data_IF_377961503210
#
_entry.id   IF_377961503210
#
_cell.length_a   1.000
_cell.length_b   1.000
_cell.length_c   1.000
_cell.angle_alpha   90.00
_cell.angle_beta   90.00
_cell.angle_gamma   90.00
#
_symmetry.space_group_name_H-M   'P 1'
#
loop_
_entity.id
_entity.type
_entity.pdbx_description
1 polymer ?
#
# COMPACT_ATOMS: atom_id res chain seq x y z
N UNK A 1 51.56 -20.56 13.58
CA UNK A 1 50.25 -20.54 13.02
C UNK A 1 49.18 -19.83 13.64
N UNK A 2 49.47 -18.48 14.58
CA UNK A 2 48.09 -18.70 15.54
C UNK A 2 48.30 -16.67 15.63
N UNK A 3 48.75 -16.29 14.50
CA UNK A 3 48.09 -14.56 14.92
C UNK A 3 47.98 -14.21 13.43
N UNK A 4 46.66 -14.38 12.88
CA UNK A 4 45.65 -13.90 12.13
C UNK A 4 45.46 -12.74 13.36
N UNK A 5 45.52 -11.44 13.35
CA UNK A 5 45.03 -10.06 14.08
C UNK A 5 43.43 -10.18 14.20
N UNK A 6 42.61 -10.08 15.43
CA UNK A 6 41.37 -9.89 15.22
C UNK A 6 40.79 -8.92 14.49
N UNK A 7 42.01 -7.59 14.17
CA UNK A 7 41.61 -7.33 12.62
C UNK A 7 41.20 -7.49 11.70
N UNK A 8 41.74 -8.40 11.23
CA UNK A 8 41.14 -9.26 9.61
C UNK A 8 39.90 -9.89 9.73
N UNK A 9 39.83 -10.57 10.83
CA UNK A 9 38.37 -11.35 10.48
C UNK A 9 37.20 -10.22 11.07
N UNK A 10 37.35 -9.10 11.95
CA UNK A 10 36.26 -8.24 11.78
C UNK A 10 36.35 -7.22 10.61
N UNK A 11 37.63 -7.54 9.48
CA UNK A 11 37.55 -6.22 8.61
C UNK A 11 36.51 -7.09 7.29
N UNK A 12 36.78 -8.67 7.20
CA UNK A 12 36.17 -9.41 6.64
C UNK A 12 34.45 -9.39 7.46
N UNK A 13 34.23 -9.28 8.19
CA UNK A 13 32.72 -8.99 8.43
C UNK A 13 32.27 -7.99 8.03
N UNK A 14 33.09 -6.70 8.38
CA UNK A 14 32.50 -5.02 7.74
C UNK A 14 32.23 -5.60 6.50
N UNK A 15 33.28 -6.44 5.66
CA UNK A 15 33.35 -6.44 4.26
C UNK A 15 32.35 -7.24 3.54
N UNK A 16 32.20 -8.34 4.15
CA UNK A 16 30.87 -9.11 4.36
C UNK A 16 29.26 -7.92 4.62
N UNK A 17 28.92 -7.47 5.61
CA UNK A 17 28.45 -6.03 6.38
C UNK A 17 27.87 -5.62 5.16
N UNK A 18 28.78 -5.21 4.64
CA UNK A 18 28.61 -4.19 3.24
C UNK A 18 28.17 -4.67 2.00
N UNK A 19 28.19 -6.00 1.79
CA UNK A 19 28.43 -6.70 0.59
C UNK A 19 26.93 -7.19 0.42
N UNK A 20 26.21 -7.38 1.89
CA UNK A 20 25.26 -7.51 2.38
C UNK A 20 24.07 -6.36 2.04
N UNK A 21 24.53 -5.21 2.47
CA UNK A 21 23.96 -3.99 2.31
C UNK A 21 24.07 -3.58 0.88
N UNK A 22 24.81 -3.74 -0.18
CA UNK A 22 24.96 -3.50 -1.18
C UNK A 22 23.52 -3.96 -1.90
N UNK A 23 23.75 -5.68 -1.81
CA UNK A 23 23.30 -6.37 -2.47
C UNK A 23 21.70 -5.99 -2.45
N UNK A 24 21.04 -5.56 -1.05
CA UNK A 24 19.94 -5.23 -0.55
C UNK A 24 19.52 -4.02 -0.97
N UNK A 25 20.73 -3.33 -1.76
CA UNK A 25 20.38 -2.02 -1.76
C UNK A 25 19.77 -2.35 -3.35
N UNK A 26 20.88 -2.98 -4.25
CA UNK A 26 20.33 -3.51 -5.56
C UNK A 26 19.32 -4.09 -5.77
N UNK A 27 19.17 -5.23 -4.45
CA UNK A 27 17.51 -6.24 -4.31
C UNK A 27 16.81 -5.64 -4.27
N UNK A 28 16.63 -4.50 -3.55
CA UNK A 28 15.67 -3.37 -3.27
C UNK A 28 14.37 -3.40 -4.03
N UNK A 29 14.17 -3.20 -5.32
CA UNK A 29 13.35 -2.65 -6.68
C UNK A 29 12.50 -4.44 -6.55
N UNK A 30 13.14 -6.02 -6.52
CA UNK A 30 12.71 -6.60 -6.21
C UNK A 30 12.08 -7.08 -4.53
N UNK A 31 12.97 -6.81 -3.73
CA UNK A 31 12.44 -7.54 -2.38
C UNK A 31 11.20 -6.72 -1.72
N UNK A 32 11.15 -5.54 -2.46
CA UNK A 32 10.40 -4.95 -1.91
C UNK A 32 8.80 -5.16 -2.46
N UNK A 33 8.38 -5.42 -3.74
CA UNK A 33 7.09 -6.59 -3.91
C UNK A 33 7.18 -7.68 -3.68
N UNK A 34 8.34 -8.39 -3.36
CA UNK A 34 8.20 -9.76 -2.74
C UNK A 34 7.74 -9.64 -1.52
N UNK A 35 8.01 -8.45 -0.67
CA UNK A 35 7.73 -8.48 0.75
C UNK A 35 6.25 -8.26 1.12
N UNK A 36 5.33 -6.98 0.19
CA UNK A 36 4.08 -7.03 0.24
C UNK A 36 3.64 -7.87 -0.48
N UNK A 37 3.99 -8.55 -1.41
CA UNK A 37 3.72 -9.87 -1.82
C UNK A 37 3.05 -11.07 -0.91
N UNK A 38 4.60 -11.33 0.24
CA UNK A 38 3.81 -12.32 1.34
C UNK A 38 2.89 -11.64 1.93
N UNK A 39 2.54 -10.21 2.83
CA UNK A 39 1.81 -10.30 3.28
C UNK A 39 0.11 -10.14 2.68
N UNK A 40 0.17 -10.22 1.57
CA UNK A 40 -1.07 -9.96 0.31
C UNK A 40 -1.40 -11.56 0.06
N UNK A 41 -0.14 -12.40 0.23
CA UNK A 41 -0.81 -13.54 -0.09
C UNK A 41 -1.14 -14.66 1.47
N UNK A 42 -0.78 -13.97 2.61
CA UNK A 42 -1.22 -13.86 3.75
C UNK A 42 -2.82 -14.27 3.74
N UNK A 43 -2.92 -12.43 3.28
CA UNK A 43 -4.48 -12.24 3.29
C UNK A 43 -5.34 -12.72 2.41
N UNK A 44 -4.97 -13.35 1.15
CA UNK A 44 -5.54 -14.17 0.17
C UNK A 44 -5.68 -15.38 0.51
N UNK A 45 -4.85 -16.43 0.90
CA UNK A 45 -4.69 -17.71 2.19
C UNK A 45 -6.14 -18.09 2.36
N UNK A 46 -6.90 -17.64 3.45
CA UNK A 46 -8.04 -18.48 3.76
C UNK A 46 -9.12 -18.23 2.94
N UNK A 47 -9.34 -17.13 1.32
CA UNK A 47 -10.40 -17.41 0.13
C UNK A 47 -9.38 -18.54 -0.49
N UNK A 48 -8.34 -18.53 -0.44
CA UNK A 48 -7.64 -19.88 -1.37
C UNK A 48 -8.06 -21.17 -0.68
N UNK A 49 -7.57 -21.19 0.62
CA UNK A 49 -8.33 -22.41 1.35
C UNK A 49 -9.53 -22.87 1.27
N UNK A 50 -10.45 -21.96 1.57
CA UNK A 50 -11.79 -22.10 1.18
C UNK A 50 -12.23 -22.63 -0.17
N UNK A 51 -11.76 -21.87 -1.20
CA UNK A 51 -11.93 -22.36 -2.68
C UNK A 51 -11.69 -24.04 -2.51
N UNK A 52 -10.20 -24.54 -2.21
CA UNK A 52 -9.69 -25.80 -2.41
C UNK A 52 -10.62 -26.70 -1.85
N UNK A 53 -11.51 -26.00 -0.35
CA UNK A 53 -11.99 -27.11 0.32
C UNK A 53 -13.23 -27.68 -0.32
N UNK A 54 -13.51 -27.05 -1.66
CA UNK A 54 -14.80 -27.35 -2.26
C UNK A 54 -13.82 -27.49 -3.48
N UNK A 55 -12.97 -28.52 -3.66
CA UNK A 55 -12.32 -29.25 -4.45
C UNK A 55 -12.09 -28.41 -6.03
N UNK A 56 -11.76 -27.39 -5.83
CA UNK A 56 -11.16 -26.97 -6.60
C UNK A 56 -9.35 -26.80 -7.16
N UNK A 57 -8.65 -27.59 -7.56
CA UNK A 57 -7.85 -27.71 -8.29
C UNK A 57 -6.52 -26.66 -7.71
N UNK A 58 -5.66 -26.75 -6.96
CA UNK A 58 -5.12 -25.42 -6.51
C UNK A 58 -3.93 -24.68 -7.29
N UNK A 59 -4.22 -25.12 -8.67
CA UNK A 59 -3.61 -23.88 -10.19
C UNK A 59 -4.50 -22.64 -10.18
N UNK A 60 -6.12 -23.40 -10.23
CA UNK A 60 -7.35 -22.68 -10.32
C UNK A 60 -7.63 -21.87 -9.01
N UNK A 61 -7.97 -22.37 -8.24
CA UNK A 61 -7.80 -21.49 -6.93
C UNK A 61 -6.77 -20.17 -6.98
N UNK A 62 -5.77 -20.62 -7.17
CA UNK A 62 -4.64 -19.67 -6.61
C UNK A 62 -5.03 -17.98 -7.95
N UNK A 63 -5.18 -18.84 -9.15
CA UNK A 63 -5.65 -18.05 -10.57
C UNK A 63 -6.81 -17.07 -10.44
N UNK A 64 -8.39 -17.84 -9.58
CA UNK A 64 -9.65 -16.98 -9.21
C UNK A 64 -9.10 -15.84 -8.07
N UNK A 65 -8.25 -16.39 -7.46
CA UNK A 65 -8.21 -15.68 -5.95
C UNK A 65 -7.57 -14.44 -6.35
N UNK A 66 -6.09 -14.35 -7.26
CA UNK A 66 -5.35 -13.15 -7.51
C UNK A 66 -6.30 -12.46 -8.47
N UNK A 67 -6.43 -13.10 -9.46
CA UNK A 67 -7.65 -12.33 -10.85
C UNK A 67 -8.36 -11.68 -10.02
N UNK A 68 -9.42 -12.10 -9.33
CA UNK A 68 -10.17 -11.58 -8.40
C UNK A 68 -9.83 -10.46 -7.81
N UNK A 69 -8.83 -10.16 -6.89
CA UNK A 69 -8.26 -9.38 -6.13
C UNK A 69 -7.47 -8.27 -7.30
N UNK A 70 -7.04 -8.49 -8.17
CA UNK A 70 -6.62 -7.55 -9.07
C UNK A 70 -7.63 -6.58 -10.24
N UNK A 71 -8.92 -7.37 -10.06
CA UNK A 71 -10.31 -7.16 -10.91
C UNK A 71 -11.11 -5.93 -9.48
N UNK A 72 -10.96 -6.29 -8.30
CA UNK A 72 -11.38 -5.30 -7.29
C UNK A 72 -10.31 -3.52 -7.16
N UNK A 73 -9.17 -4.30 -6.97
CA UNK A 73 -8.09 -3.34 -7.32
C UNK A 73 -8.19 -2.14 -8.24
N UNK A 74 -8.40 -2.91 -9.70
CA UNK A 74 -8.35 -2.56 -10.58
C UNK A 74 -9.69 -1.43 -10.70
N UNK A 75 -10.97 -1.52 -10.19
CA UNK A 75 -12.37 -1.24 -10.53
C UNK A 75 -12.10 -0.42 -9.48
N UNK A 76 -11.09 0.00 -8.26
CA UNK A 76 -11.09 1.16 -7.22
C UNK A 76 -10.51 2.06 -7.95
N UNK A 77 -9.19 1.56 -8.62
CA UNK A 77 -8.09 2.58 -8.99
C UNK A 77 -9.12 3.23 -10.09
N UNK A 78 -9.80 2.72 -10.80
CA UNK A 78 -10.75 3.18 -12.45
C UNK A 78 -11.65 4.06 -11.60
N UNK A 79 -12.23 3.24 -10.55
CA UNK A 79 -13.34 4.34 -10.28
C UNK A 79 -12.41 5.84 -9.54
N UNK A 80 -11.79 6.13 -8.95
CA UNK A 80 -11.10 7.03 -8.04
C UNK A 80 -10.16 7.95 -9.73
N UNK A 81 -9.67 6.85 -10.49
CA UNK A 81 -9.52 7.81 -11.68
C UNK A 81 -10.51 8.69 -12.64
N UNK A 82 -12.09 7.79 -12.88
CA UNK A 82 -12.47 8.71 -13.10
C UNK A 82 -12.90 10.03 -11.95
N UNK A 83 -13.12 9.79 -10.72
CA UNK A 83 -13.51 10.56 -10.06
C UNK A 83 -12.36 11.83 -10.22
N UNK A 84 -11.11 11.14 -10.14
CA UNK A 84 -9.85 12.51 -10.39
C UNK A 84 -10.23 13.30 -11.50
N UNK A 85 -10.31 12.85 -13.01
CA UNK A 85 -10.91 13.54 -14.01
C UNK A 85 -11.90 14.29 -13.90
N UNK A 86 -13.00 13.93 -13.07
CA UNK A 86 -14.44 15.21 -13.28
C UNK A 86 -13.75 15.80 -12.34
N UNK A 87 -13.40 15.61 -11.28
CA UNK A 87 -13.01 16.81 -10.27
C UNK A 87 -12.20 17.66 -11.01
N UNK A 88 -11.13 17.38 -11.94
CA UNK A 88 -9.75 17.87 -12.44
C UNK A 88 -10.77 18.85 -13.60
N UNK A 89 -11.93 18.78 -13.95
CA UNK A 89 -12.67 19.71 -15.20
C UNK A 89 -13.43 19.93 -14.41
N UNK A 90 -14.33 19.70 -13.52
CA UNK A 90 -15.20 20.94 -12.84
C UNK A 90 -14.43 21.82 -11.76
N UNK A 91 -12.82 21.31 -11.09
CA UNK A 91 -12.49 22.39 -10.42
C UNK A 91 -12.49 23.99 -10.86
N UNK A 92 -11.73 23.81 -12.09
CA UNK A 92 -11.77 25.13 -12.49
C UNK A 92 -13.52 25.72 -12.49
N UNK A 93 -14.45 25.44 -12.83
CA UNK A 93 -16.11 25.77 -12.55
C UNK A 93 -16.29 26.45 -11.26
N UNK A 94 -15.71 25.18 -10.32
CA UNK A 94 -16.26 25.48 -8.55
C UNK A 94 -15.13 26.97 -8.52
N UNK A 95 -14.09 26.84 -8.99
CA UNK A 95 -13.28 28.04 -8.34
C UNK A 95 -13.73 29.11 -8.83
N UNK A 96 -14.27 29.32 -9.95
CA UNK A 96 -15.10 30.68 -10.80
C UNK A 96 -16.01 31.03 -9.78
N UNK A 97 -17.12 29.72 -9.63
CA UNK A 97 -18.28 30.17 -9.28
C UNK A 97 -18.25 30.51 -7.31
N UNK A 98 -17.09 30.36 -6.88
CA UNK A 98 -16.26 30.31 -5.66
C UNK A 98 -16.27 32.09 -5.44
N UNK A 99 -15.40 32.39 -6.54
CA UNK A 99 -15.06 33.43 -6.44
C UNK A 99 -16.37 34.51 -7.02
N UNK A 100 -17.13 34.18 -7.63
CA UNK A 100 -18.00 35.11 -7.59
C UNK A 100 -19.33 35.59 -6.44
N UNK A 101 -19.44 34.33 -5.78
CA UNK A 101 -20.30 34.00 -4.64
C UNK A 101 -19.56 34.39 -3.41
N UNK A 102 -17.99 34.61 -3.61
CA UNK A 102 -17.17 35.40 -2.68
C UNK A 102 -17.23 36.91 -2.93
N UNK A 103 -16.95 37.08 -4.04
CA UNK A 103 -17.09 38.57 -4.35
C UNK A 103 -18.41 39.89 -4.32
N UNK A 104 -19.02 38.81 -4.14
CA UNK A 104 -20.70 39.37 -4.49
C UNK A 104 -21.35 39.81 -2.65
N UNK A 105 -20.76 38.47 -1.88
CA UNK A 105 -20.88 38.71 -0.68
C UNK A 105 -20.08 40.22 0.24
N UNK A 106 -18.34 40.15 -0.37
CA UNK A 106 -17.47 41.24 -0.08
C UNK A 106 -18.14 42.24 -0.23
N UNK A 107 -18.65 42.83 -1.83
CA UNK A 107 -19.40 43.87 -2.52
C UNK A 107 -20.38 44.26 -1.96
N UNK A 108 -21.36 43.14 -1.19
CA UNK A 108 -22.45 43.60 -0.22
C UNK A 108 -22.08 44.32 1.21
N UNK A 109 -21.43 43.63 1.52
CA UNK A 109 -20.55 44.30 3.35
C UNK A 109 -20.15 45.25 2.84
N UNK A 110 -19.49 45.99 1.23
CA UNK A 110 -18.92 47.24 1.37
C UNK A 110 -19.83 47.91 1.15
N UNK A 111 -20.70 47.64 0.55
CA UNK A 111 -22.06 48.75 0.33
C UNK A 111 -22.93 49.13 1.60
N UNK A 112 -22.68 48.16 2.70
CA UNK A 112 -23.40 48.60 3.45
C UNK A 112 -22.64 49.11 4.57
N UNK A 113 -21.23 49.11 4.54
CA UNK A 113 -20.45 49.33 6.05
C UNK A 113 -19.17 50.34 4.98
N UNK A 114 -18.72 50.71 4.45
CA UNK A 114 -17.83 51.24 3.30
C UNK A 114 -16.49 50.37 3.76
N UNK A 115 -16.48 49.34 4.41
CA UNK A 115 -15.13 48.40 4.27
C UNK A 115 -14.65 47.46 3.36
N UNK A 116 -13.74 47.75 2.17
CA UNK A 116 -13.37 46.65 1.27
C UNK A 116 -12.05 45.78 2.45
N UNK A 117 -12.52 44.74 1.98
CA UNK A 117 -11.37 43.67 2.14
C UNK A 117 -10.88 43.32 1.21
N UNK A 118 -9.35 43.37 1.49
CA UNK A 118 -8.58 43.10 0.68
C UNK A 118 -7.69 41.43 1.21
N UNK A 119 -8.14 40.69 0.34
CA UNK A 119 -7.68 39.11 0.83
C UNK A 119 -8.26 38.13 -0.38
N UNK A 120 -9.05 38.30 -1.16
CA UNK A 120 -10.21 37.36 -1.49
C UNK A 120 -9.19 36.85 -2.71
N UNK A 121 -8.54 37.60 -3.60
CA UNK A 121 -7.45 37.19 -4.70
C UNK A 121 -6.39 35.81 -3.60
N UNK A 122 -5.84 36.24 -2.71
CA UNK A 122 -5.06 35.41 -1.97
C UNK A 122 -5.87 33.83 -1.59
N UNK A 123 -6.56 33.96 -1.21
CA UNK A 123 -7.68 32.75 -1.31
C UNK A 123 -8.20 31.89 -2.11
N UNK A 124 -9.12 32.72 -3.31
CA UNK A 124 -8.73 32.35 -4.04
C UNK A 124 -7.91 31.14 -5.17
N UNK A 125 -6.63 31.97 -4.87
CA UNK A 125 -5.20 31.43 -5.20
C UNK A 125 -4.87 29.91 -4.27
N UNK A 126 -5.06 30.39 -2.87
CA UNK A 126 -5.08 28.99 -2.15
C UNK A 126 -5.73 27.92 -2.34
N UNK A 127 -7.24 27.87 -3.00
CA UNK A 127 -7.96 27.18 -2.96
C UNK A 127 -7.71 26.59 -4.73
N UNK A 128 -6.99 27.16 -5.57
CA UNK A 128 -6.28 26.80 -6.73
C UNK A 128 -5.70 26.19 -6.43
N UNK A 129 -4.19 26.26 -5.53
CA UNK A 129 -3.35 25.53 -4.99
C UNK A 129 -3.92 24.06 -4.57
N UNK A 130 -4.45 24.10 -3.62
CA UNK A 130 -5.42 23.07 -2.84
C UNK A 130 -6.11 21.71 -4.02
N UNK A 131 -6.75 22.62 -5.07
CA UNK A 131 -7.34 21.62 -5.62
C UNK A 131 -6.24 20.58 -7.17
N UNK A 132 -4.95 21.58 -7.61
CA UNK A 132 -3.71 20.91 -7.75
C UNK A 132 -3.04 19.96 -7.17
N UNK A 133 -3.11 20.50 -5.45
CA UNK A 133 -2.27 19.05 -5.00
C UNK A 133 -3.01 17.65 -4.61
N UNK A 134 -4.59 18.42 -4.84
CA UNK A 134 -5.29 17.53 -4.21
C UNK A 134 -5.60 16.44 -5.93
N UNK A 135 -5.65 16.96 -6.89
CA UNK A 135 -5.19 15.82 -8.41
C UNK A 135 -3.97 15.55 -8.23
N UNK A 136 -2.98 16.37 -7.57
CA UNK A 136 -1.70 15.19 -7.43
C UNK A 136 -1.81 14.66 -6.89
N UNK A 137 -1.97 14.06 -5.72
CA UNK A 137 -2.55 12.92 -5.08
C UNK A 137 -3.27 12.13 -5.18
N UNK A 138 -4.30 12.34 -6.37
CA UNK A 138 -5.02 11.70 -6.89
C UNK A 138 -4.19 10.48 -8.01
N UNK A 139 -3.35 11.17 -8.64
CA UNK A 139 -2.63 10.69 -9.74
C UNK A 139 -1.39 9.92 -9.65
N UNK A 140 -0.90 10.47 -8.44
CA UNK A 140 0.43 9.89 -7.49
C UNK A 140 0.28 8.83 -7.55
N UNK A 141 -1.11 8.62 -6.46
CA UNK A 141 -1.66 6.96 -5.79
C UNK A 141 -2.25 6.14 -6.60
N UNK A 142 -2.69 6.82 -8.10
CA UNK A 142 -3.23 5.57 -9.06
C UNK A 142 -1.77 5.25 -9.96
N UNK A 143 -1.01 6.60 -10.34
CA UNK A 143 0.43 5.79 -11.17
C UNK A 143 1.28 4.75 -10.10
N UNK A 144 1.17 4.74 -8.60
CA UNK A 144 1.89 4.09 -7.91
C UNK A 144 1.24 2.99 -7.80
N UNK A 145 -0.33 2.74 -7.72
CA UNK A 145 -1.00 1.03 -7.93
C UNK A 145 -0.96 0.65 -8.73
N UNK A 146 -0.52 1.55 -10.36
CA UNK A 146 -0.58 0.92 -11.57
C UNK A 146 1.13 0.28 -11.53
N UNK A 147 1.72 1.03 -11.49
CA UNK A 147 3.30 0.52 -11.04
C UNK A 147 3.72 -0.59 -9.92
N UNK A 148 2.84 -1.05 -9.16
CA UNK A 148 2.62 -2.27 -8.26
C UNK A 148 2.30 -3.62 -9.55
N UNK A 149 2.42 -3.49 -10.73
CA UNK A 149 1.87 -4.79 -11.56
C UNK A 149 2.84 -6.30 -11.24
N UNK A 150 4.03 -5.98 -10.61
CA UNK A 150 4.62 -7.23 -10.06
C UNK A 150 3.93 -8.17 -8.80
N UNK A 151 3.22 -7.43 -7.77
CA UNK A 151 2.53 -7.73 -6.43
C UNK A 151 2.16 -8.69 -7.16
N UNK A 152 0.54 -9.08 -7.90
CA UNK A 152 -0.17 -9.99 -8.01
C UNK A 152 0.37 -11.14 -8.68
N UNK A 153 1.52 -10.75 -9.30
CA UNK A 153 2.40 -12.01 -10.13
C UNK A 153 3.41 -13.09 -8.87
N UNK A 154 3.79 -12.32 -8.34
CA UNK A 154 4.73 -12.83 -6.88
C UNK A 154 3.72 -13.45 -5.84
N UNK A 155 2.55 -12.53 -5.68
CA UNK A 155 1.49 -13.13 -4.87
C UNK A 155 0.75 -14.92 -5.47
N UNK A 156 0.76 -14.80 -7.03
CA UNK A 156 0.05 -15.71 -7.48
C UNK A 156 1.39 -17.53 -7.39
N UNK A 157 2.54 -16.66 -7.33
CA UNK A 157 3.77 -17.64 -7.10
C UNK A 157 3.97 -18.79 -5.62
N UNK A 158 3.55 -16.84 -4.93
CA UNK A 158 3.95 -18.01 -3.26
C UNK A 158 2.64 -18.93 -2.87
N UNK A 159 1.87 -18.20 -3.17
CA UNK A 159 0.04 -19.12 -2.95
C UNK A 159 0.81 -20.58 -3.49
N UNK A 160 0.89 -20.40 -5.02
CA UNK A 160 1.35 -21.55 -5.50
C UNK A 160 2.43 -22.57 -4.93
N UNK A 161 3.42 -21.70 -4.57
CA UNK A 161 4.76 -22.65 -4.20
C UNK A 161 4.34 -22.55 -2.60
N UNK A 162 3.68 -22.38 -1.85
CA UNK A 162 3.12 -22.19 -0.32
C UNK A 162 3.88 -23.06 0.01
N UNK A 163 3.70 -24.54 0.20
CA UNK A 163 3.82 -25.70 0.92
C UNK A 163 5.77 -26.32 0.64
N UNK A 164 6.40 -25.78 -0.77
CA UNK A 164 7.86 -25.72 -0.84
C UNK A 164 8.57 -24.32 -0.04
N UNK A 165 8.07 -23.31 0.32
CA UNK A 165 8.55 -22.21 1.14
C UNK A 165 8.29 -22.88 2.59
N UNK A 166 7.00 -23.47 2.62
CA UNK A 166 7.50 -24.26 4.24
C UNK A 166 8.63 -24.80 5.10
N UNK A 167 8.12 -25.74 3.37
CA UNK A 167 9.54 -26.71 3.45
C UNK A 167 11.21 -26.35 3.46
N UNK A 168 11.35 -25.23 2.60
CA UNK A 168 12.50 -24.45 2.82
C UNK A 168 12.62 -23.63 3.71
N UNK A 169 11.90 -23.14 4.52
CA UNK A 169 12.14 -22.41 5.83
C UNK A 169 12.18 -23.78 7.12
N UNK A 170 11.48 -24.62 6.30
CA UNK A 170 12.34 -25.69 7.95
C UNK A 170 13.10 -26.48 7.81
N UNK A 171 14.31 -26.83 6.56
CA UNK A 171 15.31 -26.64 6.27
C UNK A 171 16.22 -25.95 6.37
N UNK A 172 16.12 -24.59 6.52
CA UNK A 172 17.14 -23.87 7.05
C UNK A 172 17.36 -23.40 8.40
N UNK A 173 16.45 -24.23 8.75
CA UNK A 173 16.50 -24.35 10.82
C UNK A 173 16.94 -25.43 11.55
N UNK A 174 17.46 -26.51 10.56
CA UNK A 174 18.37 -27.84 10.83
C UNK A 174 19.44 -27.17 11.46
N UNK A 175 19.65 -26.86 13.07
CA UNK A 175 20.98 -27.25 13.79
C UNK A 175 20.53 -26.39 15.07
N UNK A 176 20.18 -27.01 16.15
CA UNK A 176 20.59 -26.71 17.66
C UNK A 176 19.87 -25.82 18.52
N UNK A 177 18.09 -25.80 18.19
CA UNK A 177 17.46 -24.70 19.10
C UNK A 177 16.04 -24.71 17.98
N UNK A 178 15.72 -26.15 18.01
CA UNK A 178 14.64 -26.21 16.86
C UNK A 178 13.03 -26.01 17.50
N UNK A 179 12.68 -26.42 18.44
CA UNK A 179 11.73 -26.28 19.34
C UNK A 179 10.90 -24.18 19.51
N UNK A 180 12.64 -23.71 19.79
CA UNK A 180 12.29 -22.26 19.90
C UNK A 180 12.28 -21.29 18.81
N UNK A 181 12.85 -22.18 17.55
CA UNK A 181 12.75 -21.53 16.96
C UNK A 181 11.53 -21.54 15.73
N UNK A 182 10.95 -23.48 15.94
CA UNK A 182 9.61 -23.12 15.63
C UNK A 182 8.64 -22.85 16.19
N UNK A 183 8.42 -22.55 17.50
CA UNK A 183 7.87 -22.20 17.84
C UNK A 183 7.33 -20.79 17.82
N UNK A 184 8.40 -20.12 17.81
CA UNK A 184 8.68 -18.28 17.04
C UNK A 184 7.74 -18.36 15.63
N UNK A 185 8.13 -19.39 15.11
CA UNK A 185 7.68 -19.14 13.96
C UNK A 185 6.51 -19.47 13.12
N UNK A 186 5.78 -20.48 14.00
CA UNK A 186 4.46 -21.13 14.28
C UNK A 186 3.52 -20.27 14.97
N UNK A 187 4.09 -19.20 15.98
CA UNK A 187 3.13 -18.04 16.44
C UNK A 187 2.93 -16.86 15.34
N UNK A 188 4.53 -16.22 15.11
CA UNK A 188 4.22 -15.66 13.88
C UNK A 188 3.37 -15.99 12.80
N UNK A 189 3.18 -17.09 12.42
CA UNK A 189 2.39 -17.14 11.32
C UNK A 189 1.17 -17.56 12.00
N UNK A 190 0.84 -17.45 12.69
CA UNK A 190 -0.49 -17.57 13.05
C UNK A 190 -1.63 -15.85 13.67
N UNK A 191 -0.01 -15.58 14.07
CA UNK A 191 -0.25 -13.92 14.45
C UNK A 191 -0.56 -13.06 13.79
N UNK A 192 0.46 -12.76 12.61
CA UNK A 192 0.34 -11.76 11.32
C UNK A 192 -0.80 -12.19 10.40
N UNK A 193 -1.70 -13.31 10.36
CA UNK A 193 -2.88 -12.78 9.66
C UNK A 193 -3.77 -12.74 10.22
N UNK A 194 -3.94 -13.06 11.47
CA UNK A 194 -4.88 -12.78 12.36
C UNK A 194 -5.31 -10.88 12.80
N UNK A 195 -3.60 -10.46 12.68
CA UNK A 195 -3.46 -8.71 12.63
C UNK A 195 -3.87 -8.53 11.46
N UNK A 196 -3.32 -8.93 10.45
CA UNK A 196 -3.46 -8.33 9.42
C UNK A 196 -5.38 -8.04 8.63
N UNK A 197 -5.81 -8.85 8.95
CA UNK A 197 -7.40 -9.28 9.23
C UNK A 197 -8.13 -8.17 9.76
N UNK A 198 -7.83 -7.96 11.17
CA UNK A 198 -8.32 -7.45 12.39
C UNK A 198 -7.72 -5.60 11.57
N UNK A 199 -6.80 -5.62 11.48
CA UNK A 199 -6.57 -4.11 10.48
C UNK A 199 -7.27 -3.92 9.71
N UNK A 200 -7.38 -4.63 8.80
CA UNK A 200 -8.83 -4.39 7.12
C UNK A 200 -9.75 -4.55 8.21
N UNK A 201 -10.34 -4.51 8.63
CA UNK A 201 -11.63 -4.44 9.07
C UNK A 201 -11.51 -3.47 10.10
N UNK A 202 -10.93 -3.17 11.14
CA UNK A 202 -10.40 -1.82 11.18
C UNK A 202 -10.72 -0.71 10.27
N UNK A 203 -9.55 -0.64 9.14
CA UNK A 203 -9.80 0.43 8.21
C UNK A 203 -11.20 0.37 7.79
N UNK A 204 -12.47 -0.42 7.24
CA UNK A 204 -13.41 -0.69 7.07
C UNK A 204 -14.43 0.21 7.35
N UNK A 205 -13.99 -0.43 9.23
CA UNK A 205 -15.06 0.76 10.31
C UNK A 205 -14.76 2.07 10.38
N UNK A 206 -13.49 2.36 10.21
CA UNK A 206 -13.09 3.60 9.83
C UNK A 206 -13.84 4.25 8.35
N UNK A 207 -13.80 3.64 7.02
CA UNK A 207 -13.90 4.65 6.11
C UNK A 207 -15.22 4.25 6.18
N UNK A 208 -16.24 3.37 6.56
CA UNK A 208 -17.85 3.16 7.21
C UNK A 208 -17.90 5.10 8.08
N UNK A 209 -17.43 5.02 9.03
CA UNK A 209 -17.77 5.63 10.33
C UNK A 209 -17.17 7.72 9.04
N UNK A 210 -16.24 7.31 8.92
CA UNK A 210 -15.82 8.60 8.22
C UNK A 210 -16.05 9.09 7.01
N UNK A 211 -16.92 8.14 5.98
CA UNK A 211 -18.04 8.58 4.95
C UNK A 211 -19.35 8.90 5.34
N UNK A 212 -20.32 7.83 7.23
CA UNK A 212 -21.36 8.45 7.48
C UNK A 212 -20.86 9.82 8.29
N UNK A 213 -19.49 10.26 9.01
CA UNK A 213 -19.33 11.06 9.67
C UNK A 213 -19.09 12.56 9.17
N UNK A 214 -18.86 12.32 7.72
CA UNK A 214 -18.64 13.43 6.64
C UNK A 214 -19.69 14.09 5.72
N UNK A 215 -20.55 13.11 5.65
CA UNK A 215 -22.22 13.60 4.98
C UNK A 215 -22.92 14.05 6.08
#
# INVERSE_FOLDING_TARGET
>A
MNEYPLLLLNTIRLAFAFLVVAALILARPLLVPLFLSIMLAYLLFPYADWLEKHKIPRIATNFIVVLGFIAIVTGIVAAIGTLSTNFTEDFPKLKEQFEINIQSIFDAIGAYTGIYISGIDSLIESLGETGQYISQLFTATTNTLLSLGLIPVYTFLLLFYRDKFRDFISMLIYNNQEEAAQNIIDQASEVVPKYLKGLVIVCFILMGLNSLGFT
#
